data_IF_805854593563
#
_entry.id   IF_805854593563
#
_cell.length_a   1.000
_cell.length_b   1.000
_cell.length_c   1.000
_cell.angle_alpha   90.00
_cell.angle_beta   90.00
_cell.angle_gamma   90.00
#
_symmetry.space_group_name_H-M   'P 1'
#
loop_
_entity.id
_entity.type
_entity.pdbx_description
1 polymer ?
#
# COMPACT_ATOMS: atom_id res chain seq x y z
N UNK A 1 -29.62 20.03 34.08
CA UNK A 1 -28.34 20.64 33.94
C UNK A 1 -27.65 18.99 32.80
N UNK A 2 -27.12 19.99 32.09
CA UNK A 2 -26.16 20.08 30.41
C UNK A 2 -26.74 18.60 29.89
N UNK A 3 -27.16 18.86 28.67
CA UNK A 3 -26.96 18.09 27.26
C UNK A 3 -25.78 17.23 27.03
N UNK A 4 -25.56 15.70 26.45
CA UNK A 4 -24.52 15.25 25.83
C UNK A 4 -23.97 15.82 25.33
N UNK A 5 -22.81 16.53 25.38
CA UNK A 5 -21.94 16.99 24.62
C UNK A 5 -20.89 15.97 23.37
N UNK A 6 -20.97 14.91 23.54
CA UNK A 6 -20.25 13.89 22.64
C UNK A 6 -21.46 13.81 21.27
N UNK A 7 -21.58 14.59 20.46
CA UNK A 7 -21.92 14.59 19.21
C UNK A 7 -21.20 13.59 18.41
N UNK A 8 -22.15 12.24 18.31
CA UNK A 8 -21.80 11.15 17.59
C UNK A 8 -21.28 11.35 16.18
N UNK A 9 -21.05 12.76 15.31
CA UNK A 9 -20.94 12.62 13.94
C UNK A 9 -19.85 13.67 14.34
N UNK A 10 -18.86 11.88 14.07
CA UNK A 10 -16.93 12.57 13.89
C UNK A 10 -16.65 13.09 12.90
N UNK A 11 -16.45 14.33 12.28
CA UNK A 11 -16.13 14.94 11.37
C UNK A 11 -14.74 14.23 10.77
N UNK A 12 -15.01 13.92 9.60
CA UNK A 12 -14.02 13.02 8.75
C UNK A 12 -13.07 14.41 8.38
N UNK A 13 -11.78 14.32 9.57
CA UNK A 13 -10.69 15.55 9.46
C UNK A 13 -10.07 14.87 8.96
N UNK A 14 -9.30 15.39 7.12
CA UNK A 14 -8.45 14.94 6.94
C UNK A 14 -8.61 15.15 4.76
N UNK A 15 -7.40 15.09 4.27
CA UNK A 15 -7.70 15.52 3.31
C UNK A 15 -8.38 13.69 2.55
N UNK A 16 -9.37 14.64 1.23
CA UNK A 16 -9.83 13.36 0.84
C UNK A 16 -8.85 11.83 0.59
N UNK A 17 -9.22 11.08 0.88
CA UNK A 17 -7.92 9.72 1.11
C UNK A 17 -7.44 9.67 -0.55
N UNK A 18 -6.32 10.10 -0.52
CA UNK A 18 -5.17 10.17 -1.07
C UNK A 18 -4.59 9.08 -1.79
N UNK A 19 -4.85 7.93 -1.78
CA UNK A 19 -4.31 6.64 -2.01
C UNK A 19 -5.41 6.06 -2.75
N UNK A 20 -5.28 5.83 -4.46
CA UNK A 20 -5.97 4.67 -5.49
C UNK A 20 -5.46 3.39 -4.98
N UNK A 21 -6.35 3.12 -4.03
CA UNK A 21 -5.94 1.78 -4.19
C UNK A 21 -6.01 1.24 -2.51
N UNK A 22 -6.44 -0.39 -1.99
CA UNK A 22 -6.51 -0.89 -0.67
C UNK A 22 -5.05 -0.92 -0.17
N UNK A 23 -4.90 -0.68 1.40
CA UNK A 23 -3.47 -0.48 1.67
C UNK A 23 -3.32 -2.06 2.04
N UNK A 24 -2.31 -2.82 1.81
CA UNK A 24 -2.01 -4.21 2.22
C UNK A 24 -0.83 -4.09 3.23
N UNK A 25 -0.82 -4.09 4.45
CA UNK A 25 0.06 -4.15 4.98
C UNK A 25 0.48 -5.64 5.41
N UNK A 26 1.88 -6.00 5.09
CA UNK A 26 2.24 -7.58 5.48
C UNK A 26 3.75 -8.07 5.79
N UNK A 27 3.75 -8.54 6.26
CA UNK A 27 5.35 -8.97 7.21
C UNK A 27 5.67 -9.96 6.31
N UNK A 28 7.04 -9.59 5.52
CA UNK A 28 7.68 -10.35 4.40
C UNK A 28 9.09 -10.98 5.05
N UNK A 29 9.80 -12.13 5.20
CA UNK A 29 10.72 -12.15 5.93
C UNK A 29 12.05 -11.60 4.73
N UNK A 30 13.07 -12.01 5.34
CA UNK A 30 14.79 -11.09 5.01
C UNK A 30 14.63 -11.63 3.76
N UNK A 31 14.02 -12.90 3.47
CA UNK A 31 14.15 -13.32 2.03
C UNK A 31 13.62 -12.67 0.84
N UNK A 32 12.79 -13.06 0.97
CA UNK A 32 11.81 -12.35 0.71
C UNK A 32 11.64 -10.77 0.23
N UNK A 33 12.17 -10.09 1.17
CA UNK A 33 12.36 -8.62 0.82
C UNK A 33 13.93 -8.52 -0.17
N UNK A 34 14.95 -9.24 0.20
CA UNK A 34 15.68 -9.44 -0.43
C UNK A 34 15.78 -9.24 -2.19
N UNK A 35 14.58 -10.21 -2.49
CA UNK A 35 14.50 -10.84 -3.71
C UNK A 35 13.71 -9.96 -4.49
N UNK A 36 12.64 -9.23 -3.77
CA UNK A 36 11.59 -8.14 -4.38
C UNK A 36 13.12 -6.91 -4.67
N UNK A 37 13.91 -6.70 -3.75
CA UNK A 37 15.13 -5.53 -3.86
C UNK A 37 15.66 -6.06 -5.02
N UNK A 38 16.22 -6.97 -5.30
CA UNK A 38 17.16 -7.50 -5.94
C UNK A 38 16.54 -7.41 -7.84
N UNK A 39 15.05 -7.93 -7.78
CA UNK A 39 14.28 -8.05 -8.87
C UNK A 39 14.11 -6.22 -9.23
N UNK A 40 13.76 -5.79 -7.91
CA UNK A 40 13.73 -3.93 -8.80
C UNK A 40 14.94 -3.39 -9.13
N UNK A 41 15.86 -3.64 -8.61
CA UNK A 41 17.22 -3.24 -9.03
C UNK A 41 17.78 -3.67 -10.38
N UNK A 42 17.07 -4.81 -11.12
CA UNK A 42 17.14 -5.13 -12.14
C UNK A 42 16.54 -4.77 -13.35
N UNK A 43 15.58 -4.17 -12.81
CA UNK A 43 14.51 -3.55 -14.02
C UNK A 43 15.06 -1.88 -14.38
N UNK A 44 15.02 -1.77 -15.68
CA UNK A 44 15.78 -0.41 -16.39
C UNK A 44 15.19 0.89 -15.45
N UNK A 45 13.98 0.85 -15.00
CA UNK A 45 13.82 2.22 -13.96
C UNK A 45 14.15 2.02 -12.65
N UNK A 46 14.41 1.06 -11.90
CA UNK A 46 14.83 0.43 -10.94
C UNK A 46 13.67 1.05 -9.90
N UNK A 47 12.12 0.36 -10.25
CA UNK A 47 10.84 0.71 -9.30
C UNK A 47 11.41 0.61 -7.66
N UNK A 48 10.49 1.70 -7.52
CA UNK A 48 10.52 1.39 -5.63
C UNK A 48 9.41 -0.08 -5.36
N UNK A 49 10.44 -0.26 -4.01
CA UNK A 49 9.23 -1.38 -3.22
C UNK A 49 8.11 -1.98 -3.50
N UNK A 50 7.37 -1.09 -3.17
CA UNK A 50 5.68 -0.81 -3.79
C UNK A 50 5.31 -1.09 -5.03
N UNK A 51 6.15 -0.33 -6.17
CA UNK A 51 5.44 -0.75 -7.62
C UNK A 51 6.29 -1.67 -7.68
N UNK A 52 7.42 -2.17 -7.49
CA UNK A 52 8.00 -3.74 -8.00
C UNK A 52 7.04 -4.64 -7.48
N UNK A 53 6.76 -4.58 -6.18
CA UNK A 53 5.51 -6.08 -5.92
C UNK A 53 3.75 -5.68 -6.86
N UNK A 54 3.73 -4.03 -7.03
CA UNK A 54 2.52 -4.17 -7.58
C UNK A 54 2.96 -4.78 -9.37
N UNK A 55 3.80 -4.89 -9.53
CA UNK A 55 4.40 -5.32 -11.36
C UNK A 55 4.39 -6.50 -11.07
N UNK A 56 5.13 -7.20 -10.05
CA UNK A 56 5.34 -8.76 -9.68
C UNK A 56 4.13 -9.23 -9.94
N UNK A 57 2.94 -8.86 -8.73
CA UNK A 57 1.61 -9.53 -8.93
C UNK A 57 0.59 -9.06 -9.85
N UNK A 58 0.71 -7.93 -10.93
CA UNK A 58 0.63 -8.42 -12.38
C UNK A 58 0.56 -9.24 -13.03
N UNK A 59 2.16 -9.54 -13.29
CA UNK A 59 2.73 -10.39 -14.39
C UNK A 59 2.51 -11.51 -13.40
N UNK A 60 2.05 -12.04 -12.38
CA UNK A 60 1.38 -13.57 -11.76
C UNK A 60 0.15 -14.05 -12.24
N UNK A 61 -0.57 -12.64 -11.56
CA UNK A 61 -1.89 -12.82 -11.33
C UNK A 61 -3.07 -12.37 -12.54
N UNK A 62 -2.26 -11.38 -13.57
CA UNK A 62 -3.02 -10.61 -14.48
C UNK A 62 -2.40 -10.72 -15.99
N UNK A 63 -1.83 -12.09 -16.18
CA UNK A 63 -1.44 -12.57 -17.25
C UNK A 63 -2.55 -12.55 -18.64
N UNK A 64 -2.64 -12.12 -19.67
CA UNK A 64 -3.11 -12.83 -20.97
C UNK A 64 -2.32 -13.32 -21.53
#
# INVERSE_FOLDING_TARGET
>A
MASSIINDNKKRRGRPATGLGTMVGVRLQPKELEAIDSWATSQPDQPSRPEAIRRIVRQVLLKD
#
